data_IF_765566513318
#
_entry.id   IF_765566513318
#
_cell.length_a   1.000
_cell.length_b   1.000
_cell.length_c   1.000
_cell.angle_alpha   90.00
_cell.angle_beta   90.00
_cell.angle_gamma   90.00
#
_symmetry.space_group_name_H-M   'P 1'
#
loop_
_entity.id
_entity.type
_entity.pdbx_description
1 polymer ?
#
# COMPACT_ATOMS: atom_id res chain seq x y z
N UNK A 1 -26.15 5.73 -27.83
CA UNK A 1 -25.09 4.82 -27.75
C UNK A 1 -24.38 5.44 -26.99
N UNK A 2 -23.89 4.75 -25.65
CA UNK A 2 -23.24 4.87 -24.16
C UNK A 2 -21.76 4.77 -24.62
N UNK A 3 -21.34 5.68 -23.96
CA UNK A 3 -19.81 5.59 -23.31
C UNK A 3 -18.78 5.92 -23.94
N UNK A 4 -17.85 6.80 -23.91
CA UNK A 4 -16.55 6.62 -22.64
C UNK A 4 -16.30 8.15 -21.82
N UNK A 5 -16.66 8.36 -21.13
CA UNK A 5 -16.72 9.14 -20.49
C UNK A 5 -15.12 9.14 -19.47
N UNK A 6 -14.16 9.18 -19.71
CA UNK A 6 -12.87 9.16 -19.52
C UNK A 6 -12.12 10.91 -19.78
N UNK A 7 -13.08 11.59 -19.16
CA UNK A 7 -12.71 13.17 -19.09
C UNK A 7 -12.44 13.18 -17.67
N UNK A 8 -10.93 13.62 -17.09
CA UNK A 8 -11.21 14.52 -15.77
C UNK A 8 -11.42 14.36 -14.87
N UNK A 9 -11.08 13.86 -13.42
CA UNK A 9 -11.09 14.19 -11.89
C UNK A 9 -9.62 14.61 -11.40
N UNK A 10 -9.29 15.54 -12.18
CA UNK A 10 -8.10 16.54 -11.71
C UNK A 10 -9.51 17.59 -10.40
N UNK A 11 -10.11 17.62 -10.02
CA UNK A 11 -10.60 18.63 -9.43
C UNK A 11 -10.34 18.67 -7.80
N UNK A 12 -9.61 19.47 -7.38
CA UNK A 12 -9.09 20.11 -6.16
C UNK A 12 -10.72 20.27 -5.42
N UNK A 13 -11.32 20.01 -4.41
CA UNK A 13 -12.43 19.97 -3.66
C UNK A 13 -11.80 20.39 -2.54
N UNK A 14 -11.28 22.27 -2.17
CA UNK A 14 -12.51 22.27 -1.44
C UNK A 14 -12.04 22.14 -0.12
N UNK A 15 -11.85 22.35 1.10
CA UNK A 15 -11.53 22.52 2.32
C UNK A 15 -13.24 22.55 3.18
N UNK A 16 -13.74 21.79 3.79
CA UNK A 16 -13.87 20.94 5.10
C UNK A 16 -14.84 19.91 5.00
N UNK A 17 -14.41 18.62 5.27
CA UNK A 17 -14.69 17.71 5.16
C UNK A 17 -14.66 16.05 4.58
N UNK A 18 -12.85 16.57 4.22
CA UNK A 18 -11.39 15.52 3.34
C UNK A 18 -11.27 14.64 4.23
N UNK A 19 -10.88 15.06 5.78
CA UNK A 19 -9.90 14.11 6.63
C UNK A 19 -10.61 12.75 6.79
N UNK A 20 -11.75 12.47 6.60
CA UNK A 20 -12.29 11.14 6.63
C UNK A 20 -12.41 10.20 5.37
N UNK A 21 -12.16 11.10 4.10
CA UNK A 21 -12.29 10.08 2.99
C UNK A 21 -10.63 9.97 2.43
N UNK A 22 -9.92 10.71 2.49
CA UNK A 22 -8.45 10.98 3.05
C UNK A 22 -7.59 9.73 4.39
N UNK A 23 -8.40 10.15 5.11
CA UNK A 23 -8.33 8.92 6.33
C UNK A 23 -8.32 7.85 5.60
N UNK A 24 -9.25 7.41 5.32
CA UNK A 24 -9.80 5.74 4.74
C UNK A 24 -9.06 5.67 3.55
N UNK A 25 -7.96 6.38 3.11
CA UNK A 25 -7.53 5.61 1.80
C UNK A 25 -6.30 5.53 2.15
N UNK A 26 -5.84 6.19 3.24
CA UNK A 26 -4.14 6.06 3.65
C UNK A 26 -4.75 4.41 4.28
N UNK A 27 -5.61 4.75 5.31
CA UNK A 27 -5.69 3.70 6.14
C UNK A 27 -5.66 2.01 4.93
N UNK A 28 -6.11 2.43 4.03
CA UNK A 28 -6.41 1.33 2.34
C UNK A 28 -5.39 0.65 1.58
N UNK A 29 -4.40 1.95 1.97
CA UNK A 29 -2.89 1.56 1.33
C UNK A 29 -2.36 1.19 2.81
N UNK A 30 -1.97 1.37 4.16
CA UNK A 30 -1.57 0.80 4.97
C UNK A 30 -1.76 -0.80 5.33
N UNK A 31 -3.16 -1.37 4.95
CA UNK A 31 -3.72 -2.63 4.69
C UNK A 31 -2.88 -3.38 4.04
N UNK A 32 -2.86 -2.78 2.43
CA UNK A 32 -2.26 -3.58 1.62
C UNK A 32 -0.77 -3.66 1.85
N UNK A 33 0.15 -2.47 2.52
CA UNK A 33 1.42 -2.53 3.13
C UNK A 33 1.43 -3.99 4.37
N UNK A 34 0.07 -4.04 4.76
CA UNK A 34 0.70 -5.12 6.31
C UNK A 34 0.16 -5.90 5.14
N UNK A 35 -0.95 -6.68 4.15
CA UNK A 35 -0.60 -7.48 4.06
C UNK A 35 0.34 -7.91 2.90
N UNK A 36 1.61 -6.98 2.50
CA UNK A 36 2.56 -7.26 1.19
C UNK A 36 3.29 -7.79 2.41
N UNK A 37 3.77 -6.99 3.71
CA UNK A 37 4.67 -7.52 4.44
C UNK A 37 4.60 -8.95 5.22
N UNK A 38 3.32 -9.48 5.27
CA UNK A 38 3.01 -11.02 6.12
C UNK A 38 2.90 -11.38 4.87
N UNK A 39 2.84 -11.40 3.73
CA UNK A 39 3.54 -12.30 2.05
C UNK A 39 4.96 -12.81 2.39
N UNK A 40 5.62 -11.08 2.39
CA UNK A 40 7.03 -11.39 2.82
C UNK A 40 7.62 -12.12 3.80
N UNK A 41 7.30 -12.14 5.12
CA UNK A 41 7.44 -12.73 6.24
C UNK A 41 7.01 -14.37 6.09
N UNK A 42 5.85 -14.82 5.19
CA UNK A 42 5.61 -16.18 5.18
C UNK A 42 6.17 -16.77 3.89
N UNK A 43 6.36 -16.10 3.02
CA UNK A 43 7.89 -16.52 1.56
C UNK A 43 8.51 -16.28 1.41
N UNK A 44 9.80 -17.28 1.14
CA UNK A 44 11.02 -17.40 0.90
C UNK A 44 11.78 -16.58 -0.26
N UNK A 45 11.06 -15.71 -1.18
CA UNK A 45 11.63 -15.12 -1.83
C UNK A 45 10.50 -13.92 -2.55
N UNK A 46 10.86 -12.99 -3.22
CA UNK A 46 10.07 -12.07 -3.70
C UNK A 46 9.05 -12.56 -4.80
N UNK A 47 9.37 -13.66 -5.74
CA UNK A 47 8.78 -14.26 -6.82
C UNK A 47 7.36 -14.84 -6.38
N UNK A 48 7.31 -15.75 -5.14
CA UNK A 48 6.33 -16.55 -4.70
C UNK A 48 5.61 -15.38 -4.05
N UNK A 49 5.95 -14.22 -3.27
CA UNK A 49 5.27 -12.89 -2.41
C UNK A 49 4.44 -12.67 -3.66
N UNK A 50 4.76 -12.52 -4.79
CA UNK A 50 4.51 -11.65 -5.78
C UNK A 50 3.38 -12.49 -6.18
N UNK A 51 3.85 -13.42 -6.85
CA UNK A 51 2.85 -14.65 -7.36
C UNK A 51 1.51 -14.74 -5.96
N UNK A 52 1.57 -15.11 -4.94
CA UNK A 52 0.96 -14.92 -3.63
C UNK A 52 -0.25 -13.72 -4.01
N UNK A 53 0.62 -12.49 -4.27
CA UNK A 53 -0.31 -11.61 -3.60
C UNK A 53 -1.31 -10.81 -5.00
N UNK A 54 -0.75 -11.09 -6.55
CA UNK A 54 -0.88 -10.58 -7.83
C UNK A 54 -1.50 -11.39 -8.83
N UNK A 55 -0.63 -12.86 -8.55
CA UNK A 55 -1.48 -13.97 -9.66
C UNK A 55 -0.70 -13.81 -10.35
N UNK A 56 -1.50 -13.89 -11.42
CA UNK A 56 -1.16 -13.41 -13.09
C UNK A 56 -1.78 -12.35 -13.54
N UNK A 57 -2.11 -11.24 -12.94
CA UNK A 57 -2.73 -9.55 -12.94
C UNK A 57 -1.22 -8.75 -12.77
N UNK A 58 -0.92 -8.84 -14.28
CA UNK A 58 0.21 -8.00 -14.63
C UNK A 58 -0.20 -6.39 -13.88
N UNK A 59 -1.29 -5.79 -14.29
CA UNK A 59 -1.08 -4.19 -13.76
C UNK A 59 -1.83 -4.66 -12.21
N UNK A 60 -1.56 -5.26 -11.24
CA UNK A 60 -1.91 -5.44 -9.75
C UNK A 60 -0.42 -5.39 -9.47
N UNK A 61 0.65 -6.71 -10.02
CA UNK A 61 1.93 -6.93 -9.77
C UNK A 61 2.66 -5.61 -9.96
N UNK A 62 2.77 -4.56 -11.22
CA UNK A 62 3.01 -3.49 -11.17
C UNK A 62 2.97 -2.24 -10.12
N UNK A 63 1.63 -2.21 -9.63
CA UNK A 63 1.47 -1.47 -8.46
C UNK A 63 1.81 -1.70 -7.04
N UNK A 64 1.72 -3.04 -7.18
CA UNK A 64 2.30 -3.41 -5.62
C UNK A 64 3.66 -3.55 -5.66
N UNK A 65 4.27 -3.71 -6.96
CA UNK A 65 5.84 -3.65 -7.13
C UNK A 65 6.58 -3.11 -5.88
N UNK A 66 6.31 -1.16 -6.03
CA UNK A 66 7.41 -0.55 -4.55
C UNK A 66 7.17 -1.19 -3.78
N UNK A 67 5.89 -1.58 -3.07
CA UNK A 67 5.32 -2.07 -1.97
C UNK A 67 5.99 -3.27 -1.38
N UNK A 68 6.27 -3.93 -2.40
CA UNK A 68 6.81 -5.53 -2.48
C UNK A 68 8.69 -5.14 -2.02
N UNK A 69 9.16 -4.10 -3.02
CA UNK A 69 10.68 -3.97 -2.76
C UNK A 69 10.68 -3.43 -1.93
N UNK A 70 10.21 -2.24 -1.29
CA UNK A 70 10.29 -1.61 -0.07
C UNK A 70 9.80 -2.90 1.04
N UNK A 71 9.15 -3.75 1.07
CA UNK A 71 8.97 -4.98 2.05
C UNK A 71 10.30 -6.16 2.13
N UNK A 72 10.75 -6.25 1.16
CA UNK A 72 12.40 -6.60 1.25
C UNK A 72 13.61 -6.50 1.79
N UNK A 73 13.49 -5.49 1.17
CA UNK A 73 14.44 -4.32 1.68
C UNK A 73 14.42 -3.95 3.43
N UNK A 74 13.32 -4.31 4.31
CA UNK A 74 12.65 -3.26 5.32
C UNK A 74 13.34 -4.70 5.79
N UNK A 75 13.74 -3.59 6.96
CA UNK A 75 15.05 -4.26 8.43
C UNK A 75 14.00 -4.56 9.41
N UNK A 76 14.01 -5.96 9.76
CA UNK A 76 12.57 -6.23 10.68
C UNK A 76 13.10 -5.87 11.81
N UNK A 77 14.01 -5.26 12.54
CA UNK A 77 14.98 -4.77 13.54
C UNK A 77 14.94 -6.03 14.14
N UNK A 78 16.29 -6.79 14.25
CA UNK A 78 16.52 -7.73 14.79
C UNK A 78 15.50 -8.92 15.68
N UNK A 79 15.29 -8.61 16.83
CA UNK A 79 14.09 -9.17 17.81
C UNK A 79 12.71 -8.80 17.77
N UNK A 80 12.39 -8.16 16.95
CA UNK A 80 11.33 -8.02 16.76
C UNK A 80 10.14 -9.05 16.36
N UNK A 81 8.81 -9.14 16.85
CA UNK A 81 8.16 -10.16 16.24
C UNK A 81 7.62 -10.05 15.14
N UNK A 82 6.83 -10.94 13.96
CA UNK A 82 6.42 -10.75 12.59
C UNK A 82 5.09 -10.02 13.06
N UNK A 83 4.29 -10.16 13.93
CA UNK A 83 3.05 -8.80 14.45
C UNK A 83 3.65 -7.75 14.51
N UNK A 84 4.65 -7.57 14.86
CA UNK A 84 5.39 -6.04 15.52
C UNK A 84 5.93 -5.60 13.88
N UNK A 85 6.63 -6.40 13.27
CA UNK A 85 7.08 -5.92 11.93
C UNK A 85 5.65 -5.39 11.57
N UNK A 86 4.60 -6.22 11.20
CA UNK A 86 3.63 -6.10 10.02
C UNK A 86 3.06 -4.80 10.81
N UNK A 87 2.79 -4.59 12.24
CA UNK A 87 2.02 -3.27 12.51
C UNK A 87 3.17 -1.48 12.29
N UNK A 88 4.52 -2.12 12.15
CA UNK A 88 5.36 -0.67 12.21
C UNK A 88 5.23 -0.93 10.32
N UNK A 89 5.35 -1.45 9.64
CA UNK A 89 5.11 -1.03 8.35
C UNK A 89 3.61 -0.76 7.51
N UNK A 90 3.08 -1.54 8.25
CA UNK A 90 1.65 -0.53 8.01
C UNK A 90 1.50 0.84 8.63
N UNK A 91 2.21 1.06 9.43
CA UNK A 91 2.19 2.36 10.71
C UNK A 91 3.18 3.69 9.39
N UNK A 92 4.19 2.70 8.97
CA UNK A 92 4.94 3.53 8.28
C UNK A 92 4.02 4.03 6.82
N UNK A 93 3.51 3.44 6.28
CA UNK A 93 2.55 3.72 5.08
C UNK A 93 1.69 4.35 5.22
N UNK A 94 0.76 4.37 6.27
CA UNK A 94 -0.27 5.39 7.00
C UNK A 94 0.46 6.79 6.97
N UNK A 95 1.88 7.22 7.98
CA UNK A 95 2.17 8.02 7.84
C UNK A 95 2.73 8.81 6.47
N UNK A 96 3.50 8.49 5.84
CA UNK A 96 3.84 8.11 4.56
C UNK A 96 2.63 8.81 3.67
N UNK A 97 1.47 8.59 3.67
CA UNK A 97 0.49 8.92 3.16
C UNK A 97 -0.52 10.23 3.66
N UNK A 98 -0.57 10.26 4.60
CA UNK A 98 -0.60 11.36 5.65
C UNK A 98 0.04 12.65 5.35
N UNK A 99 1.41 12.55 5.09
CA UNK A 99 2.71 13.31 4.89
C UNK A 99 2.77 13.55 3.60
N UNK A 100 1.63 13.24 3.04
CA UNK A 100 2.05 13.22 1.22
C UNK A 100 0.95 14.21 0.52
N UNK A 101 0.09 14.07 2.01
CA UNK A 101 -1.72 14.99 1.24
C UNK A 101 -1.57 16.07 2.44
N UNK A 102 -0.41 16.22 3.16
CA UNK A 102 -0.09 17.77 3.78
C UNK A 102 0.68 18.61 3.70
N UNK A 103 0.87 18.33 2.10
CA UNK A 103 1.92 18.95 1.59
C UNK A 103 1.50 19.48 -0.01
#
# INVERSE_FOLDING_TARGET
MLKNKLLFIMTTTLFVGCSSVQEKACREEADVAETVMDARLKQSNIANATLLLAGNNTELRERLRPIIDDAYEYDRGGLSTFDATKKRFKEKYYQQCINRQDK
#
